data_IF_213262664729
#
_entry.id   IF_213262664729
#
_cell.length_a   1.000
_cell.length_b   1.000
_cell.length_c   1.000
_cell.angle_alpha   90.00
_cell.angle_beta   90.00
_cell.angle_gamma   90.00
#
_symmetry.space_group_name_H-M   'P 1'
#
loop_
_entity.id
_entity.type
_entity.pdbx_description
1 polymer ?
#
# COMPACT_ATOMS: atom_id res chain seq x y z
N UNK A 1 6.67 14.47 -20.88
CA UNK A 1 6.72 13.38 -19.71
C UNK A 1 5.66 11.96 -20.15
N UNK A 2 6.11 11.17 -20.09
CA UNK A 2 5.41 10.01 -20.15
C UNK A 2 4.92 9.14 -19.07
N UNK A 3 3.63 8.34 -18.58
CA UNK A 3 3.18 7.70 -17.52
C UNK A 3 2.58 6.79 -18.09
N UNK A 4 2.43 5.49 -17.39
CA UNK A 4 1.37 4.20 -18.04
C UNK A 4 1.03 4.04 -16.71
N UNK A 5 -0.37 3.67 -16.76
CA UNK A 5 -0.89 3.10 -15.36
C UNK A 5 -1.79 1.91 -15.64
N UNK A 6 -1.78 1.20 -14.44
CA UNK A 6 -2.46 0.23 -14.53
C UNK A 6 -3.67 -0.08 -13.11
N UNK A 7 -5.06 -0.18 -13.50
CA UNK A 7 -5.87 -0.37 -12.36
C UNK A 7 -5.98 -1.52 -12.59
N UNK A 8 -6.23 -2.09 -11.15
CA UNK A 8 -7.04 -3.46 -10.85
C UNK A 8 -8.20 -3.13 -10.01
N UNK A 9 -9.34 -3.62 -10.56
CA UNK A 9 -10.31 -3.38 -10.00
C UNK A 9 -10.83 -4.82 -9.13
N UNK A 10 -11.42 -4.76 -7.91
CA UNK A 10 -11.45 -5.80 -7.57
C UNK A 10 -13.09 -6.07 -6.62
N UNK A 11 -13.69 -6.73 -6.08
CA UNK A 11 -14.53 -6.83 -5.26
C UNK A 11 -14.73 -5.82 -4.20
N UNK A 12 -14.04 -5.16 -3.22
CA UNK A 12 -14.18 -4.81 -2.31
C UNK A 12 -13.27 -3.42 -2.23
N UNK A 13 -12.00 -3.48 -3.58
CA UNK A 13 -11.56 -2.02 -3.85
C UNK A 13 -11.09 -2.03 -5.21
N UNK A 14 -10.28 -0.74 -5.59
CA UNK A 14 -9.54 -0.73 -6.57
C UNK A 14 -8.34 -0.49 -6.22
N UNK A 15 -7.19 -1.07 -6.94
CA UNK A 15 -6.14 -0.69 -6.50
C UNK A 15 -5.00 0.19 -8.03
N UNK A 16 -4.23 0.93 -7.92
CA UNK A 16 -3.39 1.59 -8.70
C UNK A 16 -2.33 2.02 -9.60
N UNK A 17 -1.46 0.78 -10.17
CA UNK A 17 -0.37 1.53 -10.38
C UNK A 17 0.08 2.30 -11.58
N UNK A 18 1.44 2.78 -11.24
CA UNK A 18 1.91 4.12 -12.28
C UNK A 18 3.57 4.14 -12.44
N UNK A 19 3.80 4.10 -13.61
CA UNK A 19 5.21 3.75 -13.83
C UNK A 19 5.76 4.89 -15.34
N UNK A 20 6.77 5.86 -14.34
CA UNK A 20 7.08 7.14 -15.71
C UNK A 20 8.04 6.67 -16.29
N UNK A 21 8.17 7.36 -17.95
CA UNK A 21 8.90 7.21 -18.50
C UNK A 21 9.81 8.54 -18.47
N UNK A 22 11.10 7.93 -18.23
CA UNK A 22 12.27 9.21 -18.27
C UNK A 22 13.24 9.17 -19.47
N UNK A 23 14.00 9.93 -19.82
CA UNK A 23 15.16 9.76 -20.45
C UNK A 23 15.78 8.79 -20.81
N UNK A 24 15.80 8.32 -21.36
CA UNK A 24 16.50 7.07 -22.01
C UNK A 24 15.84 5.51 -21.70
N UNK A 25 14.76 5.67 -21.35
CA UNK A 25 13.85 4.55 -20.96
C UNK A 25 12.51 3.78 -21.97
N UNK A 26 13.09 2.53 -22.23
CA UNK A 26 12.00 2.20 -23.26
C UNK A 26 10.54 1.95 -22.75
N UNK A 27 9.72 2.10 -23.74
CA UNK A 27 8.45 1.78 -23.37
C UNK A 27 8.08 0.84 -23.16
N UNK A 28 8.59 -0.57 -23.67
CA UNK A 28 8.65 -1.69 -22.72
C UNK A 28 9.03 -1.52 -21.26
N UNK A 29 10.36 -1.20 -21.15
CA UNK A 29 10.93 -1.31 -20.11
C UNK A 29 9.54 -0.34 -18.95
N UNK A 30 9.16 0.47 -19.00
CA UNK A 30 8.05 1.59 -18.44
C UNK A 30 6.74 0.62 -18.38
N UNK A 31 6.24 -0.46 -19.22
CA UNK A 31 5.43 -1.35 -18.71
C UNK A 31 5.50 -3.17 -18.31
N UNK A 32 7.05 -3.10 -18.50
CA UNK A 32 7.46 -4.05 -17.22
C UNK A 32 7.76 -3.79 -16.24
N UNK A 33 7.78 -2.10 -15.74
CA UNK A 33 7.80 -1.95 -14.27
C UNK A 33 6.18 -2.13 -13.85
N UNK A 34 5.41 -1.62 -14.23
CA UNK A 34 3.86 -1.37 -13.79
C UNK A 34 3.64 -3.13 -13.49
N UNK A 35 3.57 -3.65 -14.66
CA UNK A 35 3.08 -5.24 -14.67
C UNK A 35 4.07 -5.96 -13.57
N UNK A 36 5.07 -5.72 -13.22
CA UNK A 36 6.07 -6.13 -12.21
C UNK A 36 5.53 -5.90 -10.84
N UNK A 37 5.20 -4.56 -10.37
CA UNK A 37 4.17 -4.45 -9.49
C UNK A 37 3.29 -4.60 -9.22
N UNK A 38 1.91 -4.91 -10.44
CA UNK A 38 1.16 -5.29 -10.67
C UNK A 38 0.57 -6.87 -9.82
N UNK A 39 1.68 -7.50 -10.86
CA UNK A 39 1.88 -8.79 -10.61
C UNK A 39 2.12 -9.73 -8.75
N UNK A 40 2.80 -8.40 -8.60
CA UNK A 40 3.59 -8.73 -7.00
C UNK A 40 2.28 -8.80 -6.07
N UNK A 41 1.46 -7.60 -6.34
CA UNK A 41 0.45 -7.37 -5.65
C UNK A 41 -0.84 -8.16 -5.59
N UNK A 42 -1.20 -8.92 -7.34
CA UNK A 42 -2.10 -10.35 -7.43
C UNK A 42 -1.31 -11.44 -7.03
N UNK A 43 -0.21 -11.30 -6.85
CA UNK A 43 0.35 -13.09 -6.01
C UNK A 43 0.21 -12.34 -4.73
N UNK A 44 -0.09 -11.82 -4.11
CA UNK A 44 -0.83 -11.57 -2.32
C UNK A 44 -2.06 -12.02 -2.25
N UNK A 45 -3.22 -12.03 -1.36
CA UNK A 45 -4.39 -11.80 -0.78
C UNK A 45 -4.79 -10.52 -0.21
N UNK A 46 -3.44 -10.30 0.46
CA UNK A 46 -3.59 -8.76 0.70
C UNK A 46 -4.59 -7.74 0.35
N UNK A 47 -5.70 -6.78 0.74
CA UNK A 47 -6.12 -6.07 0.11
C UNK A 47 -5.75 -4.71 -0.71
N UNK A 48 -4.46 -4.04 0.12
CA UNK A 48 -4.05 -2.74 0.12
C UNK A 48 -2.46 -3.45 -0.10
N UNK A 49 -2.35 -2.33 -1.12
CA UNK A 49 -0.49 -2.42 -2.05
C UNK A 49 0.26 -1.41 -1.05
N UNK A 50 1.13 -1.84 -1.05
CA UNK A 50 2.51 -1.27 -0.45
C UNK A 50 2.27 0.32 0.15
N UNK A 51 2.35 0.56 -1.32
CA UNK A 51 1.67 2.74 -1.47
C UNK A 51 0.29 3.00 -0.37
N UNK A 52 -0.74 2.36 -1.01
CA UNK A 52 -1.91 3.21 -0.59
C UNK A 52 -1.69 2.60 1.27
N UNK A 53 -1.33 1.16 1.83
CA UNK A 53 -0.83 1.39 2.87
C UNK A 53 -0.10 1.98 3.39
N UNK A 54 1.07 3.26 3.46
CA UNK A 54 1.02 3.90 4.42
C UNK A 54 0.45 5.22 4.34
N UNK A 55 -0.56 5.36 3.02
CA UNK A 55 -1.51 6.37 2.69
C UNK A 55 -2.79 6.31 4.29
N UNK A 56 -3.64 5.32 4.28
CA UNK A 56 -4.69 4.97 5.38
C UNK A 56 -3.83 5.00 6.25
N UNK A 57 -3.02 5.16 7.04
CA UNK A 57 -2.71 5.26 8.28
C UNK A 57 -3.23 6.48 8.72
N UNK A 58 -2.98 7.77 8.41
CA UNK A 58 -3.27 9.11 9.02
C UNK A 58 -5.00 9.21 9.20
N UNK A 59 -5.74 8.56 7.73
CA UNK A 59 -7.15 8.73 8.01
C UNK A 59 -7.55 7.41 9.25
N UNK A 60 -7.17 6.72 9.38
CA UNK A 60 -7.78 5.38 10.15
C UNK A 60 -7.80 5.78 11.66
N UNK A 61 -6.76 6.20 11.77
CA UNK A 61 -5.71 7.01 13.09
C UNK A 61 -6.80 8.60 13.36
N UNK A 62 -7.50 9.08 12.51
CA UNK A 62 -8.62 9.91 12.87
C UNK A 62 -9.84 9.54 12.90
N UNK A 63 -10.07 8.94 12.70
CA UNK A 63 -11.38 7.69 12.56
C UNK A 63 -10.94 6.81 13.96
N UNK A 64 -9.81 6.80 14.52
CA UNK A 64 -9.93 6.12 15.61
C UNK A 64 -10.37 4.59 15.72
N UNK A 65 -10.25 4.06 14.44
CA UNK A 65 -10.99 2.48 14.61
C UNK A 65 -10.63 2.12 12.98
N UNK A 66 -10.76 0.53 12.22
CA UNK A 66 -10.40 0.31 11.38
C UNK A 66 -8.74 -0.82 11.32
N UNK A 67 -9.13 -1.14 9.69
CA UNK A 67 -7.91 -1.75 9.73
C UNK A 67 -8.28 -2.62 8.33
N UNK A 68 -6.90 -3.14 7.47
CA UNK A 68 -6.81 -3.55 6.40
C UNK A 68 -5.70 -4.70 6.18
N UNK A 69 -5.43 -5.14 5.46
CA UNK A 69 -4.07 -6.15 5.39
C UNK A 69 -3.40 -5.96 4.06
N UNK A 70 -2.02 -6.29 4.32
CA UNK A 70 -1.09 -5.57 3.43
C UNK A 70 0.21 -6.87 4.02
N UNK A 71 0.42 -7.14 2.04
CA UNK A 71 1.60 -8.26 2.09
C UNK A 71 2.90 -8.22 2.71
N UNK A 72 3.51 -6.79 2.35
CA UNK A 72 4.64 -6.62 3.40
C UNK A 72 4.41 -5.23 4.55
N UNK A 73 4.85 -5.10 5.56
CA UNK A 73 5.01 -3.94 6.36
C UNK A 73 6.13 -3.42 6.04
N UNK A 74 5.97 -2.43 5.25
CA UNK A 74 7.04 -1.07 4.88
C UNK A 74 7.74 -0.20 5.81
N UNK A 75 9.02 -0.37 5.46
CA UNK A 75 10.09 0.64 6.06
C UNK A 75 8.84 2.10 6.55
N UNK A 76 8.26 2.89 5.44
CA UNK A 76 7.67 3.85 5.62
C UNK A 76 6.44 3.39 6.46
N UNK A 77 5.50 2.47 5.88
CA UNK A 77 4.05 1.90 7.11
C UNK A 77 4.74 2.35 8.47
N UNK A 78 5.73 1.39 8.78
CA UNK A 78 6.53 1.29 10.45
C UNK A 78 6.46 2.83 11.00
N UNK A 79 7.01 3.31 10.29
CA UNK A 79 7.74 5.29 10.25
C UNK A 79 6.42 5.63 10.45
N UNK A 80 5.70 5.61 9.61
CA UNK A 80 4.15 6.53 9.39
C UNK A 80 3.60 6.01 10.91
N UNK A 81 3.15 5.30 10.90
CA UNK A 81 2.55 4.38 12.26
C UNK A 81 3.51 5.53 13.58
N UNK A 82 4.77 5.01 13.59
CA UNK A 82 5.41 5.69 14.91
C UNK A 82 4.97 7.06 15.06
N UNK A 83 5.38 7.87 13.67
CA UNK A 83 5.26 9.71 13.78
C UNK A 83 3.67 9.03 14.21
N UNK A 84 2.52 8.62 13.68
CA UNK A 84 0.99 9.01 14.10
C UNK A 84 0.91 8.93 15.53
N UNK A 85 1.17 7.83 16.05
CA UNK A 85 1.31 7.16 17.05
C UNK A 85 2.38 8.62 18.47
N UNK A 86 2.82 9.45 17.64
CA UNK A 86 3.41 10.45 18.93
C UNK A 86 2.55 11.27 19.21
N UNK A 87 1.53 11.54 17.60
CA UNK A 87 0.73 13.31 18.00
C UNK A 87 -0.64 12.82 18.06
N UNK A 88 -1.38 11.49 17.61
CA UNK A 88 -2.74 11.47 18.18
C UNK A 88 -2.39 9.85 19.50
N UNK A 89 -3.63 10.39 19.93
CA UNK A 89 -3.95 9.10 21.10
C UNK A 89 -4.70 7.87 21.00
N UNK A 90 -3.66 7.36 20.05
CA UNK A 90 -4.26 5.59 19.18
C UNK A 90 -3.07 4.71 19.08
N UNK A 91 -3.68 3.44 19.36
CA UNK A 91 -2.31 2.62 18.73
C UNK A 91 -2.70 1.50 17.28
N UNK A 92 -1.11 1.48 16.83
CA UNK A 92 -2.15 0.30 15.56
C UNK A 92 -0.86 -1.15 15.94
N UNK A 93 -1.53 -2.18 15.82
CA UNK A 93 -1.03 -3.35 15.45
C UNK A 93 -0.75 -3.97 14.22
N UNK A 94 0.25 -4.73 13.94
CA UNK A 94 0.59 -5.04 12.85
C UNK A 94 0.82 -6.84 13.30
N UNK A 95 0.10 -7.44 12.95
CA UNK A 95 -0.51 -8.67 13.57
C UNK A 95 0.23 -9.41 11.73
N UNK A 96 1.47 -10.38 12.20
CA UNK A 96 1.25 -11.11 10.85
C UNK A 96 0.05 -12.20 10.73
N UNK A 97 0.22 -12.75 9.43
CA UNK A 97 -0.80 -13.63 9.05
C UNK A 97 -0.07 -14.93 8.10
N UNK A 98 -0.99 -15.93 7.78
CA UNK A 98 -0.36 -16.57 6.94
C UNK A 98 0.45 -15.85 5.06
N UNK A 99 -0.19 -15.04 5.21
CA UNK A 99 0.33 -14.25 3.27
C UNK A 99 0.71 -13.05 3.71
N UNK A 100 0.80 -12.15 5.00
CA UNK A 100 1.20 -10.52 4.87
C UNK A 100 0.93 -10.50 6.21
N UNK A 101 0.49 -9.05 7.01
CA UNK A 101 0.22 -8.33 7.55
C UNK A 101 -1.55 -7.62 7.87
N UNK A 102 -1.84 -8.20 8.61
CA UNK A 102 -3.64 -7.64 9.61
C UNK A 102 -2.60 -6.18 10.15
N UNK A 103 -3.24 -4.73 9.68
CA UNK A 103 -2.78 -3.58 10.49
C UNK A 103 -4.01 -2.85 11.12
N UNK A 104 -3.88 -3.03 12.37
CA UNK A 104 -5.63 -1.80 13.13
C UNK A 104 -5.14 -1.60 13.89
N UNK A 105 -5.65 -0.28 13.82
CA UNK A 105 -6.09 1.18 14.97
C UNK A 105 -6.52 1.05 16.01
N UNK A 106 -6.66 1.34 17.19
CA UNK A 106 -7.53 1.33 18.20
C UNK A 106 -7.13 2.88 19.02
N UNK A 107 -8.45 3.07 19.40
CA UNK A 107 -8.33 4.54 20.64
C UNK A 107 -8.51 3.83 22.35
#
# INVERSE_FOLDING_TARGET
GNALSLMIQSEQLTELFAAFGVKGTSAEAVANQVAHEARRYLASPAAVGEHLADQLILPLALAGEGAFTVARASAHLLTNIVVVERFLPVRFSCEATESGYLVRVSD
#
